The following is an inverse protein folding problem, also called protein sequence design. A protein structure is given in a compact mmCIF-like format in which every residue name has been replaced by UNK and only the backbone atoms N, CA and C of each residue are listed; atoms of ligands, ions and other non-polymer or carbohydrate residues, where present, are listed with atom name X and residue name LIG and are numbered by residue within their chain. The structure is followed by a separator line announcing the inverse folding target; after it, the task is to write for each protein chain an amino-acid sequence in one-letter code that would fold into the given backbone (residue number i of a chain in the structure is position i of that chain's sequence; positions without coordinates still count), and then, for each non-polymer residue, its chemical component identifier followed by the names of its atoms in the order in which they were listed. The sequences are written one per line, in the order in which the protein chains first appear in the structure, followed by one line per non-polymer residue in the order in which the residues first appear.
data_IF_539115885200
#
_entry.id   IF_539115885200
#
_cell.length_a   1.000
_cell.length_b   1.000
_cell.length_c   1.000
_cell.angle_alpha   90.00
_cell.angle_beta   90.00
_cell.angle_gamma   90.00
#
_symmetry.space_group_name_H-M   'P 1'
#
loop_
_entity.id
_entity.type
_entity.pdbx_description
1 polymer ?
#
# COMPACT_ATOMS: atom_id res chain seq x y z
N UNK A 1 -11.78 9.57 -15.32
CA UNK A 1 -12.08 9.84 -14.14
C UNK A 1 -13.24 9.71 -13.45
N UNK A 2 -13.42 9.08 -12.61
CA UNK A 2 -14.71 9.18 -12.06
C UNK A 2 -15.61 10.26 -11.46
N UNK A 3 -16.97 10.54 -11.92
CA UNK A 3 -17.47 11.90 -11.52
C UNK A 3 -17.69 12.24 -10.13
N UNK A 4 -18.16 10.99 -9.41
CA UNK A 4 -18.29 10.94 -7.94
C UNK A 4 -17.05 9.99 -7.73
N UNK A 5 -15.73 10.61 -7.00
CA UNK A 5 -14.72 10.66 -6.66
C UNK A 5 -14.71 9.90 -5.62
N UNK A 6 -15.00 10.40 -4.23
CA UNK A 6 -15.58 10.04 -3.28
C UNK A 6 -16.68 9.05 -2.87
N UNK A 7 -17.69 8.55 -3.74
CA UNK A 7 -18.46 7.21 -3.73
C UNK A 7 -17.25 6.09 -4.57
N UNK A 8 -16.54 6.15 -5.29
CA UNK A 8 -15.61 5.43 -6.10
C UNK A 8 -14.60 5.01 -4.95
N UNK A 9 -13.64 6.02 -4.43
CA UNK A 9 -13.04 5.88 -3.62
C UNK A 9 -13.67 5.06 -2.15
N UNK A 10 -14.55 5.35 -1.72
CA UNK A 10 -15.40 4.68 -0.40
C UNK A 10 -15.24 3.01 -0.95
N UNK A 11 -16.22 2.84 -2.16
CA UNK A 11 -16.54 1.28 -2.88
C UNK A 11 -14.94 0.59 -2.82
N UNK A 12 -14.26 1.57 -3.35
CA UNK A 12 -12.94 0.48 -3.77
C UNK A 12 -12.07 0.15 -2.29
N UNK A 13 -12.19 0.91 -0.99
CA UNK A 13 -12.14 0.25 0.41
C UNK A 13 -13.51 -0.04 1.12
N UNK A 14 -13.80 -1.00 0.48
CA UNK A 14 -15.41 -1.02 1.20
C UNK A 14 -15.56 -3.09 1.74
N UNK A 15 -14.59 -3.97 0.82
CA UNK A 15 -14.32 -5.11 1.38
C UNK A 15 -14.54 -5.54 2.81
N UNK A 16 -15.17 -6.01 3.43
CA UNK A 16 -14.92 -6.53 4.92
C UNK A 16 -14.04 -7.40 5.37
N UNK A 17 -13.35 -8.25 4.52
CA UNK A 17 -12.11 -9.32 4.50
C UNK A 17 -10.62 -8.51 4.23
N UNK A 18 -10.82 -7.35 3.60
CA UNK A 18 -9.57 -6.43 3.41
C UNK A 18 -9.07 -5.09 3.98
N UNK A 19 -10.51 -5.10 5.20
CA UNK A 19 -10.55 -3.67 5.98
C UNK A 19 -9.74 -3.70 7.04
N UNK A 20 -8.80 -4.54 7.34
CA UNK A 20 -7.43 -4.40 8.08
C UNK A 20 -6.64 -3.85 7.21
N UNK A 21 -6.34 -3.97 5.92
CA UNK A 21 -5.14 -3.08 4.89
C UNK A 21 -5.60 -1.56 5.42
N UNK A 22 -6.49 -0.77 5.83
CA UNK A 22 -6.38 0.69 6.04
C UNK A 22 -7.09 0.79 7.40
N UNK A 23 -7.48 -0.26 7.88
CA UNK A 23 -7.48 0.23 9.69
C UNK A 23 -9.09 -0.03 9.92
N UNK A 24 -9.84 -0.57 9.06
CA UNK A 24 -11.38 -0.23 8.89
C UNK A 24 -11.70 0.71 8.77
N UNK A 25 -13.32 1.07 8.71
CA UNK A 25 -14.05 2.18 8.88
C UNK A 25 -14.30 3.37 9.72
N UNK A 26 -13.62 3.42 10.55
CA UNK A 26 -13.77 4.36 11.80
C UNK A 26 -12.26 4.70 12.43
N UNK A 27 -11.95 6.06 12.55
CA UNK A 27 -10.23 6.30 12.85
C UNK A 27 -9.30 5.72 11.89
N UNK A 28 -9.36 5.58 11.06
CA UNK A 28 -8.94 4.78 9.69
C UNK A 28 -8.12 5.88 9.43
N UNK A 29 -7.10 5.43 7.96
CA UNK A 29 -6.68 5.70 6.59
C UNK A 29 -7.77 6.28 5.61
N UNK A 30 -8.64 5.40 5.29
CA UNK A 30 -10.21 5.35 4.63
C UNK A 30 -10.64 6.61 4.84
N UNK A 31 -10.89 6.70 6.32
CA UNK A 31 -11.93 7.44 6.72
C UNK A 31 -11.49 8.89 6.79
N UNK A 32 -10.28 9.31 6.82
CA UNK A 32 -9.14 10.86 6.75
C UNK A 32 -9.35 11.01 4.99
N UNK A 33 -9.08 10.10 4.56
CA UNK A 33 -8.84 10.48 2.60
C UNK A 33 -10.63 10.58 2.63
N UNK A 34 -11.51 10.37 2.75
CA UNK A 34 -13.06 10.52 2.61
C UNK A 34 -13.27 11.99 3.27
N UNK A 35 -12.76 12.51 4.40
CA UNK A 35 -12.83 13.93 4.89
C UNK A 35 -11.83 14.60 4.01
N UNK A 36 -10.73 14.20 3.16
CA UNK A 36 -9.84 15.56 2.71
C UNK A 36 -10.54 15.33 1.37
N UNK A 37 -11.81 14.22 0.73
CA UNK A 37 -12.21 14.29 -0.52
C UNK A 37 -13.24 15.09 -0.38
N UNK A 38 -14.21 15.24 1.00
CA UNK A 38 -14.99 16.23 1.01
C UNK A 38 -14.30 17.87 1.45
N UNK A 39 -13.45 17.94 1.95
CA UNK A 39 -12.64 19.34 1.94
C UNK A 39 -12.66 19.68 0.17
N UNK A 40 -11.38 19.21 -0.24
CA UNK A 40 -11.01 19.55 -1.33
C UNK A 40 -10.78 18.33 -2.49
N UNK A 41 -11.83 17.69 -3.15
CA UNK A 41 -11.69 16.64 -4.15
C UNK A 41 -10.78 16.97 -5.38
N UNK A 42 -10.54 17.82 -5.45
CA UNK A 42 -9.94 18.19 -6.95
C UNK A 42 -8.39 18.10 -6.48
N UNK A 43 -8.03 18.60 -5.62
CA UNK A 43 -6.52 18.79 -4.93
C UNK A 43 -6.22 17.70 -4.67
N UNK A 44 -7.44 16.27 -4.51
CA UNK A 44 -6.78 15.25 -3.58
C UNK A 44 -6.59 13.97 -4.81
N UNK A 45 -7.77 14.53 -5.69
CA UNK A 45 -7.46 13.94 -7.49
C UNK A 45 -6.43 13.97 -8.10
N UNK A 46 -5.65 15.22 -7.46
CA UNK A 46 -4.27 15.77 -8.13
C UNK A 46 -2.79 14.88 -7.31
N UNK A 47 -3.08 14.61 -6.28
CA UNK A 47 -2.12 13.73 -5.43
C UNK A 47 -2.42 12.67 -5.65
N UNK A 48 -3.33 12.32 -5.93
CA UNK A 48 -3.63 10.63 -6.69
C UNK A 48 -2.77 10.18 -7.94
N UNK A 49 -3.16 11.22 -8.50
CA UNK A 49 -2.24 11.48 -9.70
C UNK A 49 -1.08 11.76 -9.88
N UNK A 50 -0.24 12.56 -9.21
CA UNK A 50 1.12 12.23 -8.67
C UNK A 50 1.50 11.23 -8.19
N UNK A 51 0.97 10.20 -7.18
CA UNK A 51 1.42 9.33 -6.61
C UNK A 51 1.55 8.25 -8.15
N UNK A 52 0.90 8.15 -8.55
CA UNK A 52 0.38 6.84 -9.62
C UNK A 52 1.31 7.35 -10.85
N UNK A 53 2.14 8.59 -10.75
CA UNK A 53 3.03 9.01 -12.44
C UNK A 53 4.30 8.22 -12.26
N UNK A 54 4.38 7.07 -12.81
CA UNK A 54 5.26 6.69 -12.93
C UNK A 54 6.87 7.03 -13.62
N UNK A 55 6.11 8.46 -14.12
CA UNK A 55 7.58 9.07 -14.80
C UNK A 55 8.77 9.59 -13.45
N UNK A 56 8.12 10.01 -12.72
CA UNK A 56 8.23 10.68 -11.30
C UNK A 56 9.23 9.29 -10.52
N UNK A 57 10.24 10.26 -9.83
CA UNK A 57 10.74 9.10 -8.73
C UNK A 57 9.88 8.87 -7.75
N UNK A 58 9.89 7.62 -7.15
CA UNK A 58 8.77 7.00 -6.35
C UNK A 58 9.02 7.26 -4.73
N UNK A 59 9.75 7.27 -4.42
CA UNK A 59 10.25 8.31 -2.85
C UNK A 59 9.55 9.97 -3.58
N UNK A 60 10.15 10.61 -3.84
CA UNK A 60 9.21 11.97 -4.50
C UNK A 60 7.85 11.68 -4.54
N UNK A 61 7.50 11.24 -5.06
CA UNK A 61 5.69 11.24 -5.17
C UNK A 61 5.19 10.71 -3.51
N UNK A 62 5.74 9.80 -3.01
CA UNK A 62 5.68 9.45 -2.32
C UNK A 62 5.46 9.96 -1.23
N UNK A 63 6.67 11.13 -0.59
CA UNK A 63 7.02 12.39 0.25
C UNK A 63 5.88 13.65 0.07
N UNK A 64 5.59 13.86 -1.49
CA UNK A 64 4.57 15.21 -1.71
C UNK A 64 3.43 14.13 -1.28
N UNK A 65 2.98 13.33 -1.61
CA UNK A 65 1.40 12.56 -1.00
C UNK A 65 1.09 12.72 0.81
N UNK A 66 2.05 12.10 1.00
CA UNK A 66 2.43 12.58 2.86
C UNK A 66 2.04 14.21 2.99
N UNK A 67 3.15 14.52 2.44
CA UNK A 67 3.42 16.09 2.65
C UNK A 67 1.60 16.86 2.38
N UNK A 68 0.89 16.47 1.05
CA UNK A 68 -0.19 16.76 1.11
C UNK A 68 -1.48 16.38 1.57
N UNK A 69 -0.80 15.27 2.46
CA UNK A 69 -2.04 14.93 3.44
C UNK A 69 -1.94 15.58 4.80
N UNK A 70 -0.97 16.09 5.11
CA UNK A 70 -0.23 16.93 6.24
C UNK A 70 -1.24 18.10 5.92
N UNK A 71 -0.79 18.95 5.20
CA UNK A 71 -1.72 20.15 4.68
C UNK A 71 -3.01 20.40 4.50
N UNK A 72 -3.74 19.34 4.17
CA UNK A 72 -4.53 18.50 4.35
C UNK A 72 -5.56 18.57 5.72
N UNK A 73 -4.59 18.00 6.42
CA UNK A 73 -5.31 17.78 7.92
C UNK A 73 -4.60 18.97 8.69
N UNK A 74 -3.72 19.83 8.32
CA UNK A 74 -4.11 21.28 8.83
C UNK A 74 -4.99 22.17 8.89
N UNK A 75 -5.86 22.03 7.60
CA UNK A 75 -6.62 22.68 7.18
C UNK A 75 -7.92 22.28 8.02
N UNK A 76 -8.68 20.81 8.01
CA UNK A 76 -9.46 20.42 8.06
C UNK A 76 -9.40 20.52 9.88
N UNK A 77 -8.62 20.47 10.67
CA UNK A 77 -8.22 21.11 11.87
C UNK A 77 -8.54 22.27 12.45
N UNK A 78 -8.79 23.11 11.43
CA UNK A 78 -9.25 24.57 11.56
C UNK A 78 -11.05 24.86 11.88
N UNK A 79 -11.24 23.85 11.14
CA UNK A 79 -12.90 23.38 11.07
C UNK A 79 -13.77 22.19 12.42
N UNK A 80 -12.36 21.81 12.41
CA UNK A 80 -12.91 20.22 13.64
C UNK A 80 -11.73 19.94 14.17
N UNK A 81 -11.02 20.02 15.34
CA UNK A 81 -10.11 19.69 16.09
C UNK A 81 -9.82 18.68 16.08
N UNK A 82 -10.90 17.85 16.15
CA UNK A 82 -11.38 16.77 16.80
C UNK A 82 -10.38 15.55 15.35
N UNK A 83 -10.06 15.53 14.67
CA UNK A 83 -9.56 15.05 13.74
C UNK A 83 -8.28 15.78 13.38
N UNK A 84 -7.07 14.87 14.40
CA UNK A 84 -5.92 15.08 14.63
C UNK A 84 -5.34 13.94 13.90
N UNK A 85 -5.47 13.21 12.69
CA UNK A 85 -4.78 12.12 12.24
C UNK A 85 -4.97 11.57 10.94
N UNK A 86 -4.18 11.61 10.08
CA UNK A 86 -4.25 10.94 8.41
C UNK A 86 -4.15 9.21 8.72
N UNK A 87 -3.07 8.79 9.43
CA UNK A 87 -2.56 7.66 9.05
C UNK A 87 -1.46 7.42 7.55
N UNK A 88 -1.20 7.99 7.02
CA UNK A 88 -0.30 8.13 4.99
C UNK A 88 0.84 8.64 6.02
N UNK A 89 1.62 9.09 7.32
CA UNK A 89 2.65 9.27 7.49
C UNK A 89 4.37 8.53 7.12
N UNK A 90 3.47 6.60 7.25
CA UNK A 90 4.49 5.95 6.81
C UNK A 90 4.38 5.68 5.19
N UNK A 91 4.82 4.60 4.73
CA UNK A 91 4.97 3.97 3.24
C UNK A 91 3.91 3.22 2.92
N UNK A 92 3.47 2.91 4.43
CA UNK A 92 2.35 1.48 4.04
C UNK A 92 1.07 2.55 3.19
N UNK A 93 0.39 3.16 3.32
CA UNK A 93 -0.65 3.26 2.92
C UNK A 93 -0.58 3.91 1.41
N UNK A 94 0.66 4.66 0.95
CA UNK A 94 0.95 4.69 -0.41
C UNK A 94 1.25 3.95 -1.30
N UNK A 95 2.05 2.60 -0.96
CA UNK A 95 2.40 1.88 -1.40
C UNK A 95 1.31 0.35 -1.76
N UNK A 96 0.56 0.47 -0.18
CA UNK A 96 -0.90 -0.22 -0.82
C UNK A 96 -2.08 0.47 -1.74
N UNK A 97 -1.74 1.97 -2.15
CA UNK A 97 -2.60 2.16 -3.12
C UNK A 97 -1.82 2.00 -4.36
N UNK A 98 -0.50 2.42 -4.68
CA UNK A 98 0.15 1.74 -6.06
C UNK A 98 0.14 0.17 -5.86
N UNK A 99 0.16 -0.22 -4.86
CA UNK A 99 -0.15 -1.89 -5.21
C UNK A 99 -1.68 -2.10 -5.31
N UNK A 100 -2.74 -1.38 -5.18
CA UNK A 100 -4.06 -1.61 -5.81
C UNK A 100 -4.16 -1.34 -7.68
N UNK A 101 -2.90 -0.59 -7.78
CA UNK A 101 -2.97 0.79 -9.44
C UNK A 101 -2.06 -0.43 -10.04
N UNK A 102 -1.03 -0.97 -9.47
CA UNK A 102 -0.31 -1.78 -10.02
C UNK A 102 0.59 -2.82 -9.28
N UNK A 103 -0.21 -3.91 -9.16
CA UNK A 103 -0.36 -4.68 -8.33
C UNK A 103 1.07 -5.96 -8.49
N UNK A 104 0.98 -5.52 -9.95
CA UNK A 104 2.62 -6.24 -10.40
C UNK A 104 3.89 -5.80 -10.45
N UNK A 105 3.89 -4.40 -9.66
CA UNK A 105 5.04 -3.45 -9.55
C UNK A 105 5.31 -3.05 -7.44
N UNK A 106 3.99 -2.78 -7.58
CA UNK A 106 4.26 -2.89 -5.61
C UNK A 106 3.29 -3.82 -4.82
N UNK A 107 3.68 -3.35 -3.68
CA UNK A 107 3.06 -4.27 -2.73
C UNK A 107 2.88 -3.74 -1.04
N UNK A 108 2.06 -3.29 -0.49
CA UNK A 108 2.29 -2.42 0.72
C UNK A 108 3.59 -3.16 1.73
N UNK A 109 4.38 -1.77 2.26
CA UNK A 109 5.16 -1.81 3.02
C UNK A 109 5.25 -1.68 4.21
N UNK A 110 5.42 -2.70 5.05
CA UNK A 110 5.71 -2.58 6.61
C UNK A 110 7.45 -3.10 6.90
N UNK A 111 7.71 -1.94 8.10
CA UNK A 111 8.81 -1.94 8.27
C UNK A 111 9.33 -3.40 9.08
N UNK A 112 8.54 -2.99 9.96
CA UNK A 112 8.46 -4.68 10.49
C UNK A 112 9.07 -5.63 10.50
N UNK A 113 8.29 -6.04 9.24
CA UNK A 113 8.20 -7.37 8.55
C UNK A 113 9.09 -7.60 7.80
N UNK A 114 9.43 -6.47 6.92
CA UNK A 114 10.61 -6.56 6.14
C UNK A 114 12.18 -6.14 7.40
N UNK A 115 12.14 -5.86 8.08
CA UNK A 115 13.70 -6.21 8.99
C UNK A 115 13.50 -7.78 9.22
N UNK A 116 12.59 -8.62 9.67
CA UNK A 116 12.24 -10.04 10.02
C UNK A 116 12.82 -10.61 8.61
N UNK A 117 12.07 -10.35 7.52
CA UNK A 117 13.09 -10.76 6.07
C UNK A 117 14.12 -10.39 6.44
N UNK A 118 14.93 -9.67 6.37
CA UNK A 118 16.33 -9.40 6.15
C UNK A 118 17.10 -10.04 6.67
N UNK A 119 16.79 -10.31 8.48
CA UNK A 119 17.54 -11.21 9.15
C UNK A 119 17.12 -12.51 8.97
N UNK A 120 16.22 -13.22 8.39
CA UNK A 120 16.20 -13.93 7.63
C UNK A 120 16.70 -14.95 6.32
N UNK A 121 16.79 -14.16 5.59
CA UNK A 121 17.62 -14.11 4.50
C UNK A 121 19.49 -13.29 4.74
N UNK A 122 19.38 -13.87 6.33
CA UNK A 122 20.93 -13.29 6.71
C UNK A 122 21.56 -12.09 5.95
N UNK A 123 21.30 -10.97 5.50
CA UNK A 123 21.52 -9.63 4.94
C UNK A 123 23.05 -9.28 6.13
N UNK A 124 23.41 -8.81 5.57
CA UNK A 124 24.65 -7.82 6.13
C UNK A 124 24.30 -6.95 7.07
N UNK A 125 23.49 -5.92 6.24
CA UNK A 125 23.09 -4.28 6.90
C UNK A 125 21.45 -4.54 7.19
N UNK A 126 20.90 -5.00 8.12
CA UNK A 126 19.35 -5.57 8.83
C UNK A 126 18.84 -3.82 8.78
N UNK A 127 19.69 -3.08 9.26
CA UNK A 127 18.91 -2.14 10.38
C UNK A 127 18.94 -0.83 9.03
N UNK A 128 19.63 -0.81 7.75
CA UNK A 128 19.49 -0.42 6.51
C UNK A 128 18.81 -0.71 5.53
N UNK A 129 17.45 0.13 6.27
CA UNK A 129 16.01 -0.30 5.46
C UNK A 129 15.60 1.00 4.45
N UNK A 130 15.45 1.09 3.24
CA UNK A 130 14.80 1.98 2.00
C UNK A 130 13.83 0.86 1.56
N UNK A 131 13.20 1.96 0.81
CA UNK A 131 12.06 1.51 0.17
C UNK A 131 12.58 0.52 -1.61
N UNK A 132 13.65 1.34 -1.51
CA UNK A 132 14.44 1.09 -2.98
C UNK A 132 15.09 -0.51 -2.47
N UNK A 133 15.42 -0.67 -1.08
CA UNK A 133 16.04 -1.98 -1.24
C UNK A 133 14.76 -3.18 -0.89
N UNK A 134 13.83 -2.98 -0.03
CA UNK A 134 12.61 -2.94 0.10
C UNK A 134 11.75 -3.98 -1.38
N UNK A 135 11.97 -2.84 -2.75
CA UNK A 135 11.51 -3.52 -4.06
C UNK A 135 12.08 -4.61 -4.73
N UNK A 136 14.05 -4.61 -4.53
CA UNK A 136 14.56 -5.06 -4.75
C UNK A 136 14.56 -6.64 -3.69
N UNK A 137 14.48 -6.45 -2.93
CA UNK A 137 14.20 -7.87 -1.94
C UNK A 137 12.94 -8.41 -2.35
N UNK A 138 11.59 -7.66 -2.45
CA UNK A 138 10.42 -8.32 -2.75
C UNK A 138 10.58 -8.59 -4.17
N UNK A 139 11.25 -8.30 -5.06
CA UNK A 139 11.16 -8.77 -6.65
C UNK A 139 12.29 -10.06 -6.64
N UNK A 140 13.34 -10.33 -5.86
CA UNK A 140 13.85 -11.58 -5.54
C UNK A 140 12.89 -12.88 -4.79
N UNK A 141 12.55 -12.17 -3.89
CA UNK A 141 11.37 -13.25 -3.19
C UNK A 141 10.18 -14.00 -4.22
N UNK A 142 9.85 -12.96 -4.53
CA UNK A 142 8.64 -12.73 -6.10
C UNK A 142 9.35 -14.26 -6.94
N UNK A 143 10.13 -14.09 -7.29
CA UNK A 143 10.97 -14.53 -8.73
C UNK A 143 11.44 -16.04 -7.91
N UNK A 144 11.54 -16.26 -6.73
CA UNK A 144 11.70 -17.33 -5.87
C UNK A 144 10.38 -18.29 -6.01
N UNK A 145 9.59 -17.51 -4.77
CA UNK A 145 8.65 -18.06 -5.10
C UNK A 145 7.34 -18.70 -5.91
N UNK A 146 7.67 -17.73 -7.44
CA UNK A 146 7.21 -18.11 -8.51
C UNK A 146 7.78 -19.58 -9.66
N UNK A 147 8.81 -19.66 -8.76
CA UNK A 147 10.03 -20.69 -9.12
C UNK A 147 9.66 -21.91 -9.08
N UNK A 148 8.64 -22.15 -7.54
CA UNK A 148 8.13 -23.57 -6.64
C UNK A 148 7.16 -23.74 -7.85
N UNK A 149 6.85 -25.07 -8.41
CA UNK A 149 5.93 -24.97 -9.40
C UNK A 149 4.38 -25.20 -8.69
N UNK A 150 4.37 -25.56 -6.99
CA UNK A 150 3.11 -26.09 -6.35
C UNK A 150 2.60 -24.41 -6.26
N UNK A 151 3.32 -23.25 -6.12
CA UNK A 151 2.93 -21.81 -5.59
C UNK A 151 1.86 -21.28 -6.52
N UNK A 152 2.65 -21.36 -7.88
CA UNK A 152 1.32 -20.80 -8.89
C UNK A 152 0.17 -21.51 -9.27
N UNK A 153 0.54 -23.27 -9.52
CA UNK A 153 -0.72 -23.89 -9.64
C UNK A 153 -1.74 -23.59 -8.69
N UNK A 154 -1.60 -23.63 -7.43
CA UNK A 154 -2.00 -23.43 -5.72
C UNK A 154 -2.83 -21.67 -5.96
N UNK A 155 -2.33 -20.93 -6.51
CA UNK A 155 -2.70 -19.50 -6.34
C UNK A 155 -3.66 -19.91 -7.61
N UNK A 156 -3.72 -19.97 -8.92
CA UNK A 156 -4.35 -20.13 -10.20
C UNK A 156 -5.86 -21.00 -9.92
N UNK A 157 -5.70 -22.28 -8.47
CA UNK A 157 -6.82 -22.76 -8.28
C UNK A 157 -7.65 -21.78 -7.57
N UNK A 158 -7.31 -20.85 -6.94
CA UNK A 158 -7.52 -19.89 -5.84
C UNK A 158 -8.48 -18.68 -6.09
N UNK A 159 -7.50 -17.83 -7.36
CA UNK A 159 -7.94 -16.97 -8.03
C UNK A 159 -9.15 -17.05 -9.08
N UNK A 160 -10.26 -16.62 -8.78
CA UNK A 160 -11.53 -17.48 -9.81
C UNK A 160 -11.31 -16.48 -10.92
N UNK A 161 -11.16 -16.52 -11.90
CA UNK A 161 -11.46 -16.40 -13.08
C UNK A 161 -11.89 -14.60 -13.87
N UNK A 162 -11.24 -13.81 -13.61
CA UNK A 162 -11.85 -12.85 -14.57
C UNK A 162 -10.65 -11.70 -14.74
N UNK A 163 -9.39 -12.34 -13.81
CA UNK A 163 -8.22 -11.20 -13.55
C UNK A 163 -6.77 -12.07 -13.51
N UNK A 164 -6.69 -13.20 -14.38
CA UNK A 164 -5.46 -13.91 -14.78
C UNK A 164 -4.02 -13.25 -14.35
N UNK A 165 -3.65 -12.22 -14.58
CA UNK A 165 -2.64 -11.14 -14.45
C UNK A 165 -2.17 -11.18 -13.01
N UNK A 166 -3.51 -11.15 -12.09
CA UNK A 166 -2.96 -10.83 -10.06
C UNK A 166 -2.28 -12.22 -9.95
N UNK A 167 -2.22 -13.40 -10.34
CA UNK A 167 -1.41 -14.40 -9.67
C UNK A 167 -0.34 -14.01 -9.99
N UNK A 168 0.43 -13.14 -10.48
CA UNK A 168 1.73 -12.43 -10.40
C UNK A 168 1.91 -11.38 -9.60
N UNK A 169 1.12 -10.86 -8.89
CA UNK A 169 0.73 -9.76 -8.41
C UNK A 169 1.89 -9.99 -6.96
N UNK A 170 2.37 -8.86 -6.66
CA UNK A 170 3.58 -8.87 -5.47
C UNK A 170 2.77 -9.09 -4.37
N UNK A 171 1.64 -8.84 -4.42
CA UNK A 171 0.50 -9.31 -2.69
C UNK A 171 1.20 -10.90 -2.58
N UNK A 172 1.34 -11.88 -2.95
CA UNK A 172 2.08 -13.07 -2.70
C UNK A 172 3.45 -12.57 -1.96
N UNK A 173 4.20 -11.47 -2.37
CA UNK A 173 5.69 -11.44 -1.81
C UNK A 173 5.27 -10.96 -0.57
N UNK A 174 4.40 -9.81 -0.26
CA UNK A 174 3.90 -9.08 1.02
C UNK A 174 3.20 -10.27 1.94
N UNK A 175 2.40 -11.23 1.72
CA UNK A 175 1.35 -12.46 2.14
C UNK A 175 2.59 -13.37 2.74
N UNK A 176 3.91 -13.60 1.75
CA UNK A 176 4.67 -14.16 2.48
C UNK A 176 5.55 -13.64 3.64
N UNK A 177 5.62 -12.40 2.99
CA UNK A 177 6.78 -11.45 4.37
C UNK A 177 5.75 -11.77 5.74
N UNK A 178 4.64 -11.25 5.45
CA UNK A 178 3.68 -11.35 7.10
C UNK A 178 3.49 -13.58 7.34
N UNK A 179 3.72 -14.38 6.53
CA UNK A 179 3.95 -15.71 6.96
C UNK A 179 5.14 -15.64 7.81
N UNK A 180 6.53 -15.22 6.92
CA UNK A 180 7.37 -15.35 7.87
C UNK A 180 7.89 -14.61 9.25
N UNK A 181 7.24 -13.29 8.86
CA UNK A 181 7.22 -12.61 10.56
C UNK A 181 6.26 -13.02 11.65
N UNK A 182 5.43 -13.94 11.17
CA UNK A 182 4.71 -14.54 12.22
C UNK A 182 4.94 -16.11 13.12
N UNK A 183 6.12 -16.79 11.94
CA UNK A 183 6.94 -17.76 12.35
C UNK A 183 7.99 -17.80 12.78
N UNK A 184 8.81 -16.66 12.61
CA UNK A 184 10.03 -16.23 13.27
C UNK A 184 10.09 -15.53 14.66
N UNK A 185 11.19 -16.43 15.31
CA UNK A 185 11.17 -15.96 16.63
C UNK A 185 10.84 -14.31 17.27
#
# INVERSE_FOLDING_TARGET
DALDFAKMYDASLSHHKSGSLWGGNHQSAKSAMLIFITNNREFVRSMFRDLFSEQKDLIMRIERFQFHCDQLLEEVRKRNKKINHHHHHDFYMPTLYLSMRYPLRYCPYERENFSVILRELEVKDVNYVTLDRFLKVTNICQSQLMQEPEIPKLLRSKIHLDHSELYESKFLSYEFFQFVSRISP
#
